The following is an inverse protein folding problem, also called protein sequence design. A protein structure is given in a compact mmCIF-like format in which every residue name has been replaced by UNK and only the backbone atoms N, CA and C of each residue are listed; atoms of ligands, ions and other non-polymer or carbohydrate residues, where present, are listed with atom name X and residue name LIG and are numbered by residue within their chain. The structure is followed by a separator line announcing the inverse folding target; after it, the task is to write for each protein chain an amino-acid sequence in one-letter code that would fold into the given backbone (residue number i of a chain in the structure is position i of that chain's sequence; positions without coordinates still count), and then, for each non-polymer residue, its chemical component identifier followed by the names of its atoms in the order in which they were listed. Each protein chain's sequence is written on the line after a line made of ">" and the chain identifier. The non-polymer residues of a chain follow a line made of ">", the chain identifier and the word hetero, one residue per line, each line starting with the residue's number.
data_IF_936219468161
#
_entry.id   IF_936219468161
#
_cell.length_a   1.000
_cell.length_b   1.000
_cell.length_c   1.000
_cell.angle_alpha   90.00
_cell.angle_beta   90.00
_cell.angle_gamma   90.00
#
_symmetry.space_group_name_H-M   'P 1'
#
loop_
_entity.id
_entity.type
_entity.pdbx_description
1 polymer ?
#
# COMPACT_ATOMS: atom_id res chain seq x y z
N UNK A 1 -21.79 -34.89 -7.86
CA UNK A 1 -21.14 -34.28 -6.82
C UNK A 1 -19.75 -33.86 -6.96
N UNK A 2 -19.35 -32.96 -7.60
CA UNK A 2 -18.16 -32.09 -7.39
C UNK A 2 -18.21 -31.02 -6.18
N UNK A 3 -17.42 -31.00 -4.70
CA UNK A 3 -17.05 -30.51 -3.98
C UNK A 3 -16.63 -29.08 -4.01
N UNK A 4 -16.91 -27.99 -3.45
CA UNK A 4 -16.72 -26.59 -3.67
C UNK A 4 -15.22 -26.75 -2.68
N UNK A 5 -14.50 -26.45 -3.75
CA UNK A 5 -13.03 -26.14 -3.82
C UNK A 5 -12.63 -24.62 -3.37
N UNK A 6 -13.49 -24.51 -1.93
CA UNK A 6 -13.34 -23.05 -1.60
C UNK A 6 -11.39 -22.39 -1.51
N UNK A 7 -10.96 -21.96 -2.23
CA UNK A 7 -9.59 -21.69 -2.08
C UNK A 7 -9.54 -20.30 -1.20
N UNK A 8 -9.93 -20.25 -0.05
CA UNK A 8 -10.42 -19.53 1.31
C UNK A 8 -8.37 -18.44 1.00
N UNK A 9 -8.35 -17.55 0.17
CA UNK A 9 -7.14 -16.78 0.42
C UNK A 9 -7.10 -16.17 1.54
N UNK A 10 -6.12 -16.81 2.56
CA UNK A 10 -6.08 -16.15 4.13
C UNK A 10 -4.87 -15.28 3.90
N UNK A 11 -5.17 -14.12 3.74
CA UNK A 11 -3.94 -12.99 3.42
C UNK A 11 -2.96 -12.98 4.92
N UNK A 12 -2.20 -13.39 4.86
CA UNK A 12 -0.94 -13.98 5.76
C UNK A 12 -0.17 -12.65 5.19
N UNK A 13 -0.57 -11.48 6.24
CA UNK A 13 0.44 -9.84 6.13
C UNK A 13 1.69 -10.47 6.93
N UNK A 14 2.55 -10.84 6.13
CA UNK A 14 3.51 -11.00 6.33
C UNK A 14 4.45 -9.48 6.66
N UNK A 15 4.82 -9.35 7.89
CA UNK A 15 5.39 -7.84 8.64
C UNK A 15 7.22 -7.56 8.00
N UNK A 16 7.12 -7.40 6.55
CA UNK A 16 8.77 -7.13 6.00
C UNK A 16 8.29 -5.88 5.16
N UNK A 17 7.74 -4.39 5.44
CA UNK A 17 7.52 -3.75 5.23
C UNK A 17 8.31 -2.46 4.89
N UNK A 18 9.75 -3.02 4.16
CA UNK A 18 11.03 -2.37 4.04
C UNK A 18 11.44 -2.66 2.77
N UNK A 19 11.41 -4.18 1.48
CA UNK A 19 11.83 -4.09 0.45
C UNK A 19 10.72 -4.26 -0.52
N UNK A 20 9.48 -4.72 -0.19
CA UNK A 20 8.57 -4.60 -0.83
C UNK A 20 8.47 -3.72 -2.24
N UNK A 21 8.78 -2.36 -2.12
CA UNK A 21 8.42 -1.47 -3.06
C UNK A 21 9.62 -1.73 -4.10
N UNK A 22 10.76 -2.21 -3.85
CA UNK A 22 11.73 -2.57 -4.84
C UNK A 22 11.61 -4.08 -5.41
N UNK A 23 11.45 -4.82 -4.58
CA UNK A 23 10.93 -6.42 -5.29
C UNK A 23 9.71 -6.17 -6.06
N UNK A 24 8.97 -5.68 -6.24
CA UNK A 24 7.58 -5.50 -6.85
C UNK A 24 8.00 -4.51 -8.17
N UNK A 25 8.71 -3.63 -8.14
CA UNK A 25 9.24 -2.82 -9.15
C UNK A 25 10.19 -3.52 -10.05
N UNK A 26 10.85 -4.37 -9.42
CA UNK A 26 11.91 -5.40 -10.35
C UNK A 26 10.75 -6.45 -11.15
N UNK A 27 10.03 -6.74 -10.13
CA UNK A 27 8.80 -7.91 -10.86
C UNK A 27 8.11 -7.52 -12.45
N UNK A 28 7.66 -6.28 -11.77
CA UNK A 28 7.23 -5.65 -12.73
C UNK A 28 7.76 -5.23 -14.10
N UNK A 29 9.14 -4.80 -14.09
CA UNK A 29 9.86 -4.50 -14.99
C UNK A 29 10.29 -5.52 -15.97
N UNK A 30 10.62 -7.32 -14.92
CA UNK A 30 10.43 -8.52 -15.86
C UNK A 30 9.36 -8.64 -16.47
N UNK A 31 8.30 -8.42 -16.30
CA UNK A 31 7.31 -8.77 -16.56
C UNK A 31 6.57 -8.08 -17.51
N UNK A 32 6.68 -6.55 -17.65
CA UNK A 32 6.62 -5.96 -19.13
C UNK A 32 7.35 -6.47 -20.16
N UNK A 33 8.83 -7.05 -19.99
CA UNK A 33 9.24 -7.82 -20.66
C UNK A 33 9.14 -9.06 -21.12
N UNK A 34 8.23 -9.42 -20.75
CA UNK A 34 7.41 -11.12 -20.71
C UNK A 34 8.63 -12.08 -20.70
N UNK A 35 9.93 -11.55 -20.56
CA UNK A 35 10.55 -12.49 -19.94
C UNK A 35 10.20 -13.34 -19.22
N UNK A 36 9.18 -13.66 -17.89
CA UNK A 36 8.79 -14.64 -17.06
C UNK A 36 7.67 -15.11 -16.87
N UNK A 37 7.01 -16.07 -17.20
CA UNK A 37 5.82 -16.06 -16.46
C UNK A 37 5.29 -15.66 -14.85
N UNK A 38 4.59 -15.15 -14.71
CA UNK A 38 3.92 -14.49 -13.50
C UNK A 38 4.50 -15.55 -11.88
N UNK A 39 4.30 -16.86 -12.20
CA UNK A 39 4.68 -18.06 -11.22
C UNK A 39 6.31 -17.56 -10.93
N UNK A 40 6.96 -17.52 -12.11
CA UNK A 40 7.73 -17.45 -11.63
C UNK A 40 8.57 -16.63 -11.58
N UNK A 41 8.45 -15.44 -12.14
CA UNK A 41 8.35 -14.05 -11.37
C UNK A 41 8.14 -13.96 -9.32
N UNK A 42 6.90 -14.24 -9.50
CA UNK A 42 6.69 -14.43 -7.86
C UNK A 42 7.33 -15.44 -6.97
N UNK A 43 7.97 -16.40 -7.65
CA UNK A 43 9.13 -17.12 -6.90
C UNK A 43 10.20 -16.26 -6.52
N UNK A 44 10.72 -15.84 -7.81
CA UNK A 44 12.21 -15.46 -7.96
C UNK A 44 12.35 -14.10 -6.91
N UNK A 45 11.00 -13.18 -7.12
CA UNK A 45 11.10 -12.10 -6.17
C UNK A 45 10.53 -11.95 -4.89
N UNK A 46 9.61 -13.00 -4.31
CA UNK A 46 9.26 -13.33 -3.36
C UNK A 46 8.15 -12.57 -3.25
N UNK A 47 7.52 -11.86 -4.52
CA UNK A 47 5.74 -11.38 -4.09
C UNK A 47 4.85 -12.11 -5.02
N UNK A 48 3.56 -11.64 -3.90
CA UNK A 48 2.36 -12.28 -4.28
C UNK A 48 2.00 -12.44 -5.36
N UNK A 49 1.69 -13.37 -6.28
CA UNK A 49 1.17 -13.36 -7.56
C UNK A 49 0.16 -13.01 -8.13
N UNK A 50 -1.26 -13.09 -6.90
CA UNK A 50 -1.67 -12.31 -7.46
C UNK A 50 -1.96 -10.84 -7.35
N UNK A 51 -1.55 -10.33 -6.62
CA UNK A 51 -1.27 -8.86 -6.22
C UNK A 51 -0.69 -8.47 -7.67
N UNK A 52 0.40 -9.35 -8.55
CA UNK A 52 1.32 -9.18 -9.34
C UNK A 52 0.36 -9.04 -10.68
N UNK A 53 -0.55 -10.23 -10.53
CA UNK A 53 -1.90 -10.35 -11.66
C UNK A 53 -2.44 -9.20 -11.60
N UNK A 54 -3.15 -8.58 -10.39
CA UNK A 54 -4.32 -7.82 -10.17
C UNK A 54 -3.52 -6.11 -10.99
N UNK A 55 -2.27 -6.38 -10.34
CA UNK A 55 -1.12 -4.53 -10.67
C UNK A 55 -1.17 -4.45 -12.33
N UNK A 56 -1.02 -5.91 -13.26
CA UNK A 56 -0.57 -5.92 -14.49
C UNK A 56 -1.67 -5.93 -15.19
N UNK A 57 -2.98 -6.67 -14.58
CA UNK A 57 -4.03 -6.28 -15.66
C UNK A 57 -4.68 -5.24 -15.37
N UNK A 58 -5.02 -4.28 -13.97
CA UNK A 58 -5.87 -3.46 -13.87
C UNK A 58 -5.14 -2.40 -14.36
N UNK A 59 -4.08 -2.23 -15.27
CA UNK A 59 -3.68 -1.19 -16.29
C UNK A 59 -3.78 0.11 -16.06
N UNK A 60 -3.67 1.03 -14.83
CA UNK A 60 -3.54 2.45 -14.99
C UNK A 60 -2.38 3.24 -14.66
N UNK A 61 -1.31 2.77 -14.16
CA UNK A 61 -0.05 3.68 -13.58
C UNK A 61 1.00 2.54 -14.00
N UNK A 62 1.97 3.63 -13.93
CA UNK A 62 3.36 2.76 -13.85
C UNK A 62 4.06 2.48 -12.93
N UNK A 63 4.75 1.56 -12.95
CA UNK A 63 5.54 1.04 -11.85
C UNK A 63 6.07 1.87 -10.26
N UNK A 64 6.39 2.93 -11.18
CA UNK A 64 7.46 4.07 -10.27
C UNK A 64 5.76 5.03 -9.57
N UNK A 65 4.62 4.98 -10.68
CA UNK A 65 3.50 5.15 -9.51
C UNK A 65 3.09 4.43 -8.80
N UNK A 66 2.64 3.20 -9.03
CA UNK A 66 2.68 2.02 -8.05
C UNK A 66 3.35 1.88 -6.74
N UNK A 67 4.35 2.62 -7.02
CA UNK A 67 5.08 2.35 -5.31
C UNK A 67 4.88 3.49 -4.72
N UNK A 68 4.36 4.98 -5.49
CA UNK A 68 4.10 5.93 -4.59
C UNK A 68 2.62 5.66 -4.24
N UNK A 69 2.01 4.93 -4.98
CA UNK A 69 0.13 4.73 -4.18
C UNK A 69 0.53 4.69 -2.82
N UNK A 70 -0.14 5.25 -2.35
CA UNK A 70 -0.31 5.03 -0.73
C UNK A 70 -1.51 3.95 -0.64
N UNK A 71 -1.06 2.50 0.12
CA UNK A 71 -2.02 1.53 -0.01
C UNK A 71 -3.27 1.87 1.00
N UNK A 72 -4.69 1.29 0.52
CA UNK A 72 -5.32 1.59 1.93
C UNK A 72 -6.54 2.21 1.32
N UNK A 73 -7.20 2.78 2.29
CA UNK A 73 -8.28 3.93 2.47
C UNK A 73 -7.91 5.23 1.81
N UNK A 74 -8.45 5.71 0.63
CA UNK A 74 -8.52 7.01 0.20
C UNK A 74 -8.67 7.51 1.30
N UNK A 75 -7.58 9.31 1.63
CA UNK A 75 -7.66 9.98 2.66
C UNK A 75 -8.87 11.20 2.58
N UNK A 76 -9.86 11.24 3.33
CA UNK A 76 -10.75 12.24 3.34
C UNK A 76 -10.25 13.37 3.00
N UNK A 77 -9.04 13.33 4.41
CA UNK A 77 -8.49 15.34 4.01
C UNK A 77 -8.37 15.51 2.90
N UNK A 78 -8.29 16.62 2.27
CA UNK A 78 -7.46 17.36 1.22
C UNK A 78 -6.14 17.83 1.77
N UNK A 79 -4.78 17.86 1.20
CA UNK A 79 -3.20 18.01 1.30
C UNK A 79 -3.48 19.05 2.42
N UNK A 80 -4.14 20.34 1.75
CA UNK A 80 -3.86 21.23 2.92
C UNK A 80 -4.71 21.03 4.09
N UNK A 81 -5.50 20.73 4.40
CA UNK A 81 -6.07 20.24 5.80
C UNK A 81 -5.35 19.16 6.60
N UNK A 82 -4.39 18.29 5.93
CA UNK A 82 -3.22 17.44 6.67
C UNK A 82 -2.45 18.43 6.94
N UNK A 83 -1.96 19.34 6.25
CA UNK A 83 -0.57 20.14 6.39
C UNK A 83 -1.27 21.11 7.96
N UNK A 84 -2.21 21.86 7.91
CA UNK A 84 -2.87 22.37 9.13
C UNK A 84 -2.98 21.59 9.93
N UNK A 85 -3.41 20.55 9.64
CA UNK A 85 -3.95 19.45 11.11
C UNK A 85 -2.00 18.98 11.84
N UNK A 86 -1.35 19.12 11.33
CA UNK A 86 0.63 18.78 11.19
C UNK A 86 0.98 19.53 11.97
N UNK A 87 0.69 21.26 11.54
CA UNK A 87 1.30 22.39 12.09
C UNK A 87 0.70 22.35 13.60
N UNK A 88 -0.84 22.23 13.43
CA UNK A 88 -1.32 22.18 14.29
C UNK A 88 -0.94 21.48 16.12
N UNK A 89 -1.05 19.97 15.28
CA UNK A 89 -0.06 19.01 16.28
C UNK A 89 1.40 19.10 16.93
N UNK A 90 2.25 20.23 16.10
CA UNK A 90 3.52 20.30 16.38
C UNK A 90 3.28 21.45 17.52
N UNK A 91 2.27 22.20 17.42
CA UNK A 91 2.59 23.45 17.71
C UNK A 91 1.89 23.26 19.26
N UNK A 92 0.93 22.00 19.54
CA UNK A 92 0.67 21.88 21.07
C UNK A 92 1.85 20.75 21.56
N UNK A 93 2.44 20.31 20.62
CA UNK A 93 3.35 19.21 21.54
C UNK A 93 4.74 20.17 22.38
N UNK A 94 4.58 21.16 21.67
CA UNK A 94 5.66 22.21 21.43
C UNK A 94 5.06 23.23 22.75
N UNK A 95 4.17 23.32 22.63
CA UNK A 95 3.48 24.28 24.04
C UNK A 95 2.95 23.12 25.05
N UNK A 96 2.33 22.44 24.94
CA UNK A 96 1.57 21.79 26.54
C UNK A 96 1.95 20.43 26.25
N UNK A 97 3.08 19.58 25.82
CA UNK A 97 3.69 18.81 25.96
C UNK A 97 2.85 17.31 25.68
N UNK A 98 1.98 17.34 24.52
CA UNK A 98 1.18 16.70 23.25
C UNK A 98 -0.20 16.83 23.26
N UNK A 99 -0.93 16.23 22.34
CA UNK A 99 -2.53 16.08 22.25
C UNK A 99 -2.94 14.75 22.50
N UNK A 100 -3.92 14.67 23.14
CA UNK A 100 -5.22 13.47 22.96
C UNK A 100 -5.51 13.12 21.68
N UNK A 101 -5.44 11.88 21.59
CA UNK A 101 -6.87 11.36 20.42
C UNK A 101 -8.25 11.90 20.49
N UNK A 102 -8.67 12.33 21.98
CA UNK A 102 -9.85 12.50 22.28
C UNK A 102 -9.89 14.50 21.64
N UNK A 103 -9.09 15.10 21.91
CA UNK A 103 -8.51 16.33 21.77
C UNK A 103 -8.79 16.59 19.95
N UNK A 104 -8.11 16.25 19.44
CA UNK A 104 -7.87 16.00 18.02
C UNK A 104 -9.33 15.57 17.32
N UNK A 105 -9.89 14.28 17.58
CA UNK A 105 -11.26 14.25 17.35
C UNK A 105 -12.38 14.97 17.68
N UNK A 106 -11.86 15.81 18.31
CA UNK A 106 -12.79 17.46 19.36
C UNK A 106 -12.93 18.35 17.76
N UNK A 107 -11.87 18.49 17.22
CA UNK A 107 -11.51 19.30 16.29
C UNK A 107 -12.26 19.23 15.08
N UNK A 108 -13.18 20.80 14.34
CA UNK A 108 -13.51 20.52 13.12
C UNK A 108 -12.91 20.77 12.41
N UNK A 109 -13.13 19.76 11.21
CA UNK A 109 -11.66 19.81 10.22
C UNK A 109 -13.19 18.73 8.94
#
# INVERSE_FOLDING_TARGET
>A
MCKENEIKCHRNRNNNEKNWDKSMHAAMTVDKNKEMEYTRVSKTFNVFKSTLEDDVKNKKMSPEELIQTNMGRPTVFSKEIKADLVNYCLEMDRRFHGLRSSDIRRLPF
#
